data_IF_040528827232
#
_entry.id   IF_040528827232
#
_cell.length_a   1.000
_cell.length_b   1.000
_cell.length_c   1.000
_cell.angle_alpha   90.00
_cell.angle_beta   90.00
_cell.angle_gamma   90.00
#
_symmetry.space_group_name_H-M   'P 1'
#
loop_
_entity.id
_entity.type
_entity.pdbx_description
1 polymer ?
#
# COMPACT_ATOMS: atom_id res chain seq x y z
N UNK A 1 -35.76 14.43 -0.10
CA UNK A 1 -34.76 15.20 0.44
C UNK A 1 -33.84 14.57 1.21
N UNK A 2 -34.31 14.20 2.45
CA UNK A 2 -32.82 13.22 3.07
C UNK A 2 -32.23 12.08 2.49
N UNK A 3 -33.11 11.71 1.50
CA UNK A 3 -32.86 10.22 1.46
C UNK A 3 -31.32 10.52 0.06
N UNK A 4 -31.61 11.54 -0.79
CA UNK A 4 -30.48 12.36 -0.95
C UNK A 4 -29.20 12.40 -0.90
N UNK A 5 -29.50 13.39 0.88
CA UNK A 5 -28.02 13.61 1.32
C UNK A 5 -27.47 12.19 1.84
N UNK A 6 -28.32 11.30 2.40
CA UNK A 6 -27.75 9.95 2.61
C UNK A 6 -27.05 9.46 1.72
N UNK A 7 -27.53 9.19 0.65
CA UNK A 7 -27.01 8.48 -0.62
C UNK A 7 -25.59 9.33 -0.60
N UNK A 8 -25.12 10.51 -0.78
CA UNK A 8 -24.50 11.09 -0.83
C UNK A 8 -22.88 11.07 -0.09
N UNK A 9 -23.65 10.94 1.16
CA UNK A 9 -22.71 10.68 2.47
C UNK A 9 -22.36 9.54 2.06
N UNK A 10 -22.71 8.44 2.00
CA UNK A 10 -22.75 6.97 1.77
C UNK A 10 -21.66 6.69 0.48
N UNK A 11 -21.80 7.79 -0.24
CA UNK A 11 -20.94 7.62 -1.50
C UNK A 11 -19.58 8.11 -1.36
N UNK A 12 -19.64 9.06 -0.32
CA UNK A 12 -18.10 9.66 -0.07
C UNK A 12 -17.27 8.77 0.85
N UNK A 13 -18.27 8.13 2.09
CA UNK A 13 -18.01 7.06 2.79
C UNK A 13 -17.06 5.64 2.09
N UNK A 14 -17.70 5.06 0.89
CA UNK A 14 -17.22 4.24 0.60
C UNK A 14 -16.23 4.55 -0.60
N UNK A 15 -16.38 5.25 -1.18
CA UNK A 15 -15.11 5.88 -1.95
C UNK A 15 -13.44 6.12 -1.30
N UNK A 16 -13.85 7.16 0.24
CA UNK A 16 -12.58 6.59 1.13
C UNK A 16 -12.15 5.50 1.66
N UNK A 17 -13.02 4.67 2.31
CA UNK A 17 -12.93 3.19 2.56
C UNK A 17 -12.47 2.41 1.55
N UNK A 18 -12.84 2.10 0.25
CA UNK A 18 -12.09 1.67 -0.73
C UNK A 18 -10.88 2.29 -0.77
N UNK A 19 -9.86 3.38 -0.89
CA UNK A 19 -8.71 3.88 -0.53
C UNK A 19 -8.38 3.72 0.33
N UNK A 20 -8.62 3.40 1.38
CA UNK A 20 -8.34 2.85 2.70
C UNK A 20 -7.82 1.55 2.45
N UNK A 21 -8.65 1.15 2.53
CA UNK A 21 -8.65 -0.78 2.31
C UNK A 21 -7.80 -1.03 1.54
N UNK A 22 -7.90 -0.92 0.24
CA UNK A 22 -6.55 -0.88 -0.72
C UNK A 22 -5.24 -0.75 -0.55
N UNK A 23 -5.05 0.60 0.10
CA UNK A 23 -3.99 1.15 0.54
C UNK A 23 -3.58 0.35 1.67
N UNK A 24 -4.31 -0.26 2.66
CA UNK A 24 -3.92 -1.01 3.61
C UNK A 24 -3.54 -2.56 3.30
N UNK A 25 -4.41 -2.95 2.32
CA UNK A 25 -4.16 -4.57 1.96
C UNK A 25 -2.95 -4.36 0.92
N UNK A 26 -2.62 -3.15 -0.43
CA UNK A 26 -1.36 -3.30 -0.90
C UNK A 26 -0.45 -3.24 0.08
N UNK A 27 -0.48 -2.23 0.85
CA UNK A 27 0.80 -2.52 2.13
C UNK A 27 1.08 -3.87 2.83
N UNK A 28 0.16 -4.18 3.30
CA UNK A 28 0.32 -5.95 3.78
C UNK A 28 1.44 -6.55 2.93
N UNK A 29 0.66 -6.79 1.47
CA UNK A 29 1.01 -7.50 0.57
C UNK A 29 2.40 -7.78 0.36
N UNK A 30 2.53 -6.03 -0.04
CA UNK A 30 4.15 -5.25 -0.55
C UNK A 30 4.99 -5.72 0.53
N UNK A 31 4.37 -5.82 2.14
CA UNK A 31 5.65 -6.26 3.03
C UNK A 31 5.88 -7.62 2.99
N UNK A 32 5.27 -8.87 2.20
CA UNK A 32 5.01 -9.99 2.65
C UNK A 32 5.93 -10.42 1.30
N UNK A 33 5.79 -9.53 0.11
CA UNK A 33 6.75 -9.78 -1.27
C UNK A 33 8.08 -9.18 -0.69
N UNK A 34 7.87 -8.08 -0.23
CA UNK A 34 9.46 -7.85 0.20
C UNK A 34 10.54 -8.60 1.10
N UNK A 35 9.73 -9.07 2.09
CA UNK A 35 9.93 -10.03 2.81
C UNK A 35 10.57 -11.81 1.85
N UNK A 36 9.56 -12.05 1.53
CA UNK A 36 9.74 -13.24 0.34
C UNK A 36 11.10 -12.57 -1.01
N UNK A 37 10.98 -11.68 -1.47
CA UNK A 37 12.06 -10.74 -2.07
C UNK A 37 13.29 -11.06 -1.44
N UNK A 38 13.50 -10.63 -0.04
CA UNK A 38 14.45 -10.60 0.76
C UNK A 38 15.21 -11.95 1.10
N UNK A 39 14.39 -12.96 1.26
CA UNK A 39 14.68 -14.53 1.26
C UNK A 39 14.67 -15.33 0.17
N UNK A 40 14.50 -14.92 -1.23
CA UNK A 40 14.84 -15.37 -2.89
C UNK A 40 16.64 -14.94 -2.35
N UNK A 41 17.20 -16.27 -3.84
CA UNK A 41 19.08 -16.27 -3.25
C UNK A 41 18.84 -15.34 -4.56
N UNK A 42 18.80 -13.90 -4.56
CA UNK A 42 19.00 -12.80 -5.55
C UNK A 42 20.89 -12.37 -5.56
N UNK A 43 21.16 -13.03 -4.76
CA UNK A 43 22.54 -12.91 -4.99
C UNK A 43 23.42 -14.25 -6.54
N UNK A 44 22.04 -14.74 -7.20
CA UNK A 44 22.55 -16.09 -8.18
C UNK A 44 21.84 -14.96 -9.41
N UNK A 45 20.79 -13.86 -9.46
CA UNK A 45 20.27 -13.44 -10.14
C UNK A 45 21.54 -12.38 -11.03
N UNK A 46 20.68 -12.19 -12.62
CA UNK A 46 22.23 -11.40 -13.29
C UNK A 46 21.65 -10.12 -13.22
N UNK A 47 22.76 -9.08 -13.01
CA UNK A 47 22.77 -7.95 -12.51
C UNK A 47 22.01 -7.17 -13.02
N UNK A 48 21.54 -7.23 -14.07
CA UNK A 48 20.23 -6.52 -14.44
C UNK A 48 18.81 -6.55 -13.49
N UNK A 49 18.68 -7.85 -13.19
CA UNK A 49 17.59 -8.25 -12.50
C UNK A 49 17.54 -7.71 -11.17
N UNK A 50 19.03 -7.94 -10.40
CA UNK A 50 19.55 -7.70 -9.11
C UNK A 50 19.33 -5.77 -9.18
N UNK A 51 19.45 -5.27 -10.08
CA UNK A 51 19.51 -3.92 -9.87
C UNK A 51 17.95 -3.42 -9.74
N UNK A 52 17.49 -4.16 -10.39
CA UNK A 52 16.01 -3.72 -10.70
C UNK A 52 15.50 -4.08 -8.86
N UNK A 53 15.35 -5.43 -8.35
CA UNK A 53 15.42 -5.88 -7.20
C UNK A 53 15.53 -5.24 -6.51
N UNK A 54 16.63 -4.61 -5.94
CA UNK A 54 17.49 -3.49 -4.89
C UNK A 54 16.59 -2.35 -4.81
N UNK A 55 16.18 -1.85 -6.25
CA UNK A 55 15.52 -0.32 -6.85
C UNK A 55 13.90 -0.28 -6.43
N UNK A 56 13.91 -1.79 -6.52
CA UNK A 56 12.00 -2.26 -5.94
C UNK A 56 12.04 -2.26 -4.31
N UNK A 57 12.86 -2.86 -3.94
CA UNK A 57 12.98 -3.24 -2.31
C UNK A 57 13.22 -1.32 -1.68
N UNK A 58 14.54 -0.82 -2.14
CA UNK A 58 14.55 0.73 -2.16
C UNK A 58 12.96 1.44 -1.64
N UNK A 59 12.62 1.56 -3.08
CA UNK A 59 11.18 2.30 -2.87
C UNK A 59 9.51 1.91 -2.53
N UNK A 60 10.20 0.31 -1.97
CA UNK A 60 8.83 -0.28 -1.26
C UNK A 60 9.13 -0.52 0.20
N UNK A 61 10.32 0.08 0.96
CA UNK A 61 10.82 0.66 2.24
C UNK A 61 10.23 1.06 3.03
N UNK A 62 9.48 2.06 2.30
CA UNK A 62 8.88 3.50 2.49
C UNK A 62 7.61 2.84 2.66
N UNK A 63 6.83 1.71 3.53
CA UNK A 63 5.89 1.69 3.80
C UNK A 63 4.71 3.20 3.27
N UNK A 64 3.99 2.69 2.19
CA UNK A 64 2.87 3.51 2.04
C UNK A 64 2.18 3.54 2.85
N UNK A 65 1.98 3.75 4.11
CA UNK A 65 0.99 4.64 5.10
C UNK A 65 -0.19 5.43 4.71
N UNK A 66 -1.75 5.17 4.35
CA UNK A 66 -2.10 6.01 3.89
C UNK A 66 -2.69 6.14 5.30
N UNK A 67 -1.97 7.37 5.22
CA UNK A 67 -2.20 8.95 5.96
C UNK A 67 -3.39 9.21 5.74
N UNK A 68 -4.62 9.36 6.39
CA UNK A 68 -5.25 10.39 6.25
C UNK A 68 -4.57 11.60 6.86
N UNK A 69 -4.75 12.76 5.76
CA UNK A 69 -4.35 14.08 5.39
C UNK A 69 -3.39 14.61 6.26
N UNK A 70 -2.12 13.52 6.10
CA UNK A 70 -0.43 13.42 6.34
C UNK A 70 -0.31 13.81 7.93
N UNK A 71 -1.18 13.49 8.75
CA UNK A 71 -1.49 14.09 10.15
C UNK A 71 -1.48 12.69 10.91
N UNK A 72 -2.38 11.90 10.79
CA UNK A 72 -2.96 11.00 11.72
C UNK A 72 -2.05 9.03 10.99
N UNK A 73 -1.63 8.48 11.41
CA UNK A 73 -1.44 6.78 11.28
C UNK A 73 -2.90 6.45 11.63
N UNK A 74 -3.46 5.54 11.07
CA UNK A 74 -4.66 4.89 11.10
C UNK A 74 -4.52 3.86 11.28
N UNK A 75 -3.32 3.10 12.20
CA UNK A 75 -2.98 2.44 12.51
C UNK A 75 -1.58 2.63 13.86
N UNK A 76 -1.92 2.11 14.83
CA UNK A 76 -1.36 2.04 16.24
C UNK A 76 0.36 1.48 15.78
#
# INVERSE_FOLDING_TARGET
ECLSMISYINCILIQVFLYCYFGNKLAYESNMLMESAYAAEWLDFPVKLRRILIIFMERIKYPIQPMAGFIVPLSN
#
